data_IF_117483956247
#
_entry.id   IF_117483956247
#
_cell.length_a   1.000
_cell.length_b   1.000
_cell.length_c   1.000
_cell.angle_alpha   90.00
_cell.angle_beta   90.00
_cell.angle_gamma   90.00
#
_symmetry.space_group_name_H-M   'P 1'
#
loop_
_entity.id
_entity.type
_entity.pdbx_description
1 polymer ?
#
# COMPACT_ATOMS: atom_id res chain seq x y z
N UNK A 1 -4.90 18.96 25.65
CA UNK A 1 -3.76 19.61 24.81
C UNK A 1 -2.80 18.34 24.29
N UNK A 2 -2.52 18.23 22.74
CA UNK A 2 -1.25 17.30 22.62
C UNK A 2 0.13 17.70 23.49
N UNK A 3 0.79 17.41 23.90
CA UNK A 3 2.68 17.73 24.17
C UNK A 3 3.26 17.71 23.03
N UNK A 4 2.95 17.66 21.90
CA UNK A 4 3.80 17.80 21.07
C UNK A 4 4.12 18.97 20.10
N UNK A 5 4.73 19.34 19.47
CA UNK A 5 5.08 20.61 18.62
C UNK A 5 4.21 20.33 17.25
N UNK A 6 3.36 21.30 17.08
CA UNK A 6 2.89 21.28 15.62
C UNK A 6 2.77 21.44 14.94
N UNK A 7 2.24 21.29 13.57
CA UNK A 7 2.96 21.35 12.17
C UNK A 7 4.45 20.98 11.93
N UNK A 8 4.57 19.36 12.91
CA UNK A 8 5.52 18.72 12.15
C UNK A 8 5.35 17.37 11.63
N UNK A 9 4.66 17.23 12.68
CA UNK A 9 3.75 15.55 11.89
C UNK A 9 3.10 15.50 10.98
N UNK A 10 2.83 15.03 9.92
CA UNK A 10 1.99 15.17 8.71
C UNK A 10 1.74 16.09 8.46
N UNK A 11 2.69 16.76 7.96
CA UNK A 11 2.56 18.26 7.37
C UNK A 11 3.38 18.04 5.97
N UNK A 12 2.15 18.88 5.07
CA UNK A 12 3.23 18.99 3.78
C UNK A 12 3.00 20.26 3.19
N UNK A 13 3.97 20.85 2.74
CA UNK A 13 4.08 21.96 1.87
C UNK A 13 3.42 22.36 0.69
N UNK A 14 2.83 23.19 0.43
CA UNK A 14 2.50 23.22 -1.33
C UNK A 14 3.45 24.22 -1.93
N UNK A 15 3.74 23.67 -3.34
CA UNK A 15 4.44 24.03 -4.21
C UNK A 15 3.55 24.79 -5.63
N UNK A 16 3.99 25.47 -5.79
CA UNK A 16 3.31 26.43 -6.83
C UNK A 16 1.69 26.66 -6.84
N UNK A 17 1.37 26.83 -5.82
CA UNK A 17 -0.21 26.81 -5.54
C UNK A 17 -1.05 25.41 -5.59
N UNK A 18 -0.33 24.51 -6.04
CA UNK A 18 -0.96 23.23 -6.51
C UNK A 18 -0.76 21.99 -5.31
N UNK A 19 -2.66 22.65 -4.88
CA UNK A 19 -3.09 21.96 -3.35
C UNK A 19 -3.57 20.55 -3.82
N UNK A 20 -3.75 20.27 -4.88
CA UNK A 20 -4.21 18.84 -5.83
C UNK A 20 -3.41 17.72 -5.33
N UNK A 21 -1.99 18.36 -5.93
CA UNK A 21 -0.81 17.62 -6.10
C UNK A 21 -0.09 17.55 -4.15
N UNK A 22 -0.56 18.51 -3.39
CA UNK A 22 0.31 18.01 -2.30
C UNK A 22 -1.26 17.31 -1.46
N UNK A 23 -2.51 17.15 -1.48
CA UNK A 23 -3.65 16.76 -1.32
C UNK A 23 -3.11 14.90 -1.12
N UNK A 24 -2.95 14.72 -2.85
CA UNK A 24 -2.85 13.56 -3.13
C UNK A 24 -1.31 12.89 -2.24
N UNK A 25 -0.03 13.47 -2.37
CA UNK A 25 1.04 13.15 -1.61
C UNK A 25 0.69 13.04 0.09
N UNK A 26 0.11 13.96 0.60
CA UNK A 26 -0.37 13.89 2.28
C UNK A 26 -0.91 12.21 1.95
N UNK A 27 -1.78 11.76 1.06
CA UNK A 27 -2.88 10.69 1.31
C UNK A 27 -2.17 9.46 0.73
N UNK A 28 -1.11 9.64 0.15
CA UNK A 28 -0.30 8.33 -0.40
C UNK A 28 0.54 8.08 0.68
N UNK A 29 1.34 9.38 1.26
CA UNK A 29 2.16 8.92 2.73
C UNK A 29 1.15 8.34 4.16
N UNK A 30 0.04 8.99 4.06
CA UNK A 30 -1.21 8.37 5.30
C UNK A 30 -1.21 6.74 4.93
N UNK A 31 -1.74 6.13 3.52
CA UNK A 31 -2.04 5.36 2.73
C UNK A 31 -0.85 4.50 2.60
N UNK A 32 0.10 4.56 3.01
CA UNK A 32 1.91 3.65 2.73
C UNK A 32 2.17 3.22 4.44
N UNK A 33 2.06 4.38 5.68
CA UNK A 33 1.85 4.72 6.67
C UNK A 33 0.73 3.48 7.46
N UNK A 34 -0.52 2.86 6.45
CA UNK A 34 -1.56 2.12 6.77
C UNK A 34 -2.51 2.97 7.96
N UNK A 35 -2.17 4.51 7.95
CA UNK A 35 -3.00 5.24 9.02
C UNK A 35 -4.62 5.69 8.44
N UNK A 36 -4.62 5.38 7.56
CA UNK A 36 -5.85 5.76 6.92
C UNK A 36 -7.30 4.13 7.31
N UNK A 37 -6.21 2.81 6.92
CA UNK A 37 -7.05 1.54 7.08
C UNK A 37 -7.12 1.20 8.51
N UNK A 38 -5.74 1.62 9.63
CA UNK A 38 -5.88 1.51 11.03
C UNK A 38 -7.02 2.37 11.33
N UNK A 39 -7.37 3.53 11.04
CA UNK A 39 -8.57 4.50 11.47
C UNK A 39 -9.75 4.04 10.89
N UNK A 40 -10.14 2.98 9.77
CA UNK A 40 -11.38 2.38 9.11
C UNK A 40 -11.83 1.51 9.96
N UNK A 41 -10.23 0.49 10.93
CA UNK A 41 -10.45 -1.19 11.50
C UNK A 41 -11.27 -0.42 12.97
N UNK A 42 -10.68 0.99 13.50
CA UNK A 42 -10.78 1.24 15.00
C UNK A 42 -11.90 1.79 14.93
N UNK A 43 -12.68 2.36 14.33
CA UNK A 43 -13.99 2.96 13.83
C UNK A 43 -15.29 1.91 14.56
N UNK A 44 -14.95 0.28 14.11
CA UNK A 44 -15.77 -0.38 15.66
C UNK A 44 -14.97 -1.19 15.73
N UNK A 45 -15.29 -1.67 17.30
CA UNK A 45 -14.60 -2.61 17.79
C UNK A 45 -14.17 -4.07 16.99
N UNK A 46 -12.99 -4.03 16.36
CA UNK A 46 -12.40 -5.71 16.07
C UNK A 46 -12.28 -6.47 16.94
N UNK A 47 -13.39 -7.90 17.41
CA UNK A 47 -12.87 -8.94 18.28
C UNK A 47 -11.17 -9.38 17.79
N UNK A 48 -10.68 -10.28 19.19
CA UNK A 48 -9.17 -10.67 18.85
C UNK A 48 -9.17 -11.97 18.09
N UNK A 49 -9.90 -12.51 18.03
CA UNK A 49 -10.98 -13.75 16.81
C UNK A 49 -10.68 -13.36 15.74
N UNK A 50 -11.35 -12.42 15.22
CA UNK A 50 -11.37 -11.70 14.03
C UNK A 50 -10.35 -10.83 13.36
N UNK A 51 -9.54 -9.74 14.27
CA UNK A 51 -8.42 -9.84 14.32
C UNK A 51 -7.35 -11.01 13.56
N UNK A 52 -6.77 -11.56 14.55
CA UNK A 52 -6.05 -13.15 13.72
C UNK A 52 -6.42 -13.36 12.50
N UNK A 53 -7.85 -13.77 12.48
CA UNK A 53 -8.37 -13.86 10.90
C UNK A 53 -8.02 -13.13 9.82
N UNK A 54 -8.09 -11.88 10.19
CA UNK A 54 -8.00 -11.22 9.02
C UNK A 54 -6.36 -10.77 8.90
N UNK A 55 -5.51 -10.88 9.77
CA UNK A 55 -4.18 -10.78 9.67
C UNK A 55 -3.29 -11.72 9.35
N UNK A 56 -4.28 -13.28 9.60
CA UNK A 56 -3.22 -14.22 8.46
C UNK A 56 -4.04 -14.18 7.35
N UNK A 57 -5.34 -14.14 6.66
CA UNK A 57 -5.37 -13.73 5.64
C UNK A 57 -4.50 -12.83 4.71
N UNK A 58 -4.29 -11.67 5.65
CA UNK A 58 -3.49 -10.47 4.68
C UNK A 58 -2.08 -11.30 4.30
N UNK A 59 -1.20 -12.10 5.37
CA UNK A 59 -0.12 -12.50 5.30
C UNK A 59 -0.22 -13.40 4.16
N UNK A 60 -1.09 -14.37 4.57
CA UNK A 60 -0.95 -15.14 2.96
C UNK A 60 -1.32 -14.65 1.39
N UNK A 61 -2.02 -13.70 1.44
CA UNK A 61 -2.60 -12.94 0.23
C UNK A 61 -1.36 -12.03 0.06
N UNK A 62 0.05 -11.83 1.13
CA UNK A 62 0.68 -11.05 0.48
C UNK A 62 2.12 -12.10 0.15
N UNK A 63 2.22 -12.94 0.39
CA UNK A 63 3.40 -14.06 0.40
C UNK A 63 2.66 -14.43 -0.99
N UNK A 64 1.49 -15.25 -1.48
CA UNK A 64 1.30 -15.26 -2.79
C UNK A 64 1.47 -14.48 -3.67
N UNK A 65 1.10 -13.16 -3.37
CA UNK A 65 1.06 -11.80 -4.70
C UNK A 65 2.89 -11.57 -5.27
N UNK A 66 3.34 -11.56 -3.92
CA UNK A 66 4.56 -11.59 -3.83
C UNK A 66 5.63 -12.72 -4.94
N UNK A 67 4.97 -14.15 -4.74
CA UNK A 67 5.52 -15.34 -5.29
C UNK A 67 5.10 -15.24 -6.41
N UNK A 68 3.48 -14.55 -7.56
CA UNK A 68 3.30 -14.51 -8.40
C UNK A 68 4.08 -13.20 -8.82
N UNK A 69 4.14 -12.46 -8.61
CA UNK A 69 4.85 -11.08 -9.17
C UNK A 69 6.31 -11.87 -9.44
N UNK A 70 7.46 -12.24 -8.40
CA UNK A 70 8.21 -12.93 -8.74
C UNK A 70 8.01 -13.61 -9.92
N UNK A 71 7.24 -14.72 -10.09
CA UNK A 71 7.24 -15.93 -11.19
C UNK A 71 7.19 -15.24 -12.36
N UNK A 72 6.06 -14.12 -12.50
CA UNK A 72 5.74 -13.53 -13.65
C UNK A 72 7.03 -12.16 -14.21
N UNK A 73 7.88 -11.34 -12.91
CA UNK A 73 8.58 -10.80 -13.71
C UNK A 73 9.83 -12.23 -14.55
N UNK A 74 9.92 -12.96 -13.78
CA UNK A 74 11.26 -14.31 -14.14
C UNK A 74 10.88 -14.83 -15.78
N UNK A 75 9.32 -15.01 -15.86
CA UNK A 75 8.95 -15.48 -17.38
C UNK A 75 8.67 -14.65 -18.35
N UNK A 76 8.28 -13.23 -18.21
CA UNK A 76 8.36 -11.73 -18.98
C UNK A 76 9.67 -11.71 -19.69
N UNK A 77 10.30 -12.57 -19.46
CA UNK A 77 11.63 -12.29 -20.50
C UNK A 77 11.28 -13.38 -21.80
N UNK A 78 11.09 -13.95 -21.31
CA UNK A 78 10.19 -15.27 -22.53
C UNK A 78 9.14 -14.99 -23.00
N UNK A 79 8.92 -13.13 -22.82
CA UNK A 79 7.66 -12.93 -23.99
C UNK A 79 8.54 -12.19 -24.78
N UNK A 80 9.18 -12.70 -25.84
CA UNK A 80 9.80 -12.49 -27.10
C UNK A 80 8.58 -12.88 -28.29
N UNK A 81 9.23 -12.59 -29.23
CA UNK A 81 8.68 -13.17 -30.52
C UNK A 81 9.24 -14.15 -30.64
N UNK A 82 8.43 -15.16 -31.27
CA UNK A 82 9.00 -16.87 -31.27
C UNK A 82 9.92 -16.45 -32.68
N UNK A 83 11.02 -17.21 -31.87
CA UNK A 83 12.67 -17.53 -32.25
C UNK A 83 12.48 -18.21 -33.67
N UNK A 84 11.39 -19.26 -33.73
CA UNK A 84 11.04 -20.72 -34.55
C UNK A 84 10.22 -20.25 -35.76
N UNK A 85 9.71 -19.13 -35.83
CA UNK A 85 8.15 -18.86 -37.01
C UNK A 85 8.49 -20.15 -38.35
N UNK A 86 8.11 -20.79 -38.49
CA UNK A 86 8.12 -21.34 -39.14
C UNK A 86 8.59 -22.91 -39.40
N UNK A 87 9.04 -23.12 -38.46
CA UNK A 87 9.64 -25.01 -38.13
C UNK A 87 8.29 -25.43 -37.05
#
# INVERSE_FOLDING_TARGET
MSHHLKFIARTVMVQNGNVDAAYRTLNRILTMDGIIEDAKQRRYYEKPCRKRQRETYETCRRIYNTEMARKIAFLMRKNRQDPWLGC
#
